data_IF_164591798796
#
_entry.id   IF_164591798796
#
_cell.length_a   1.000
_cell.length_b   1.000
_cell.length_c   1.000
_cell.angle_alpha   90.00
_cell.angle_beta   90.00
_cell.angle_gamma   90.00
#
_symmetry.space_group_name_H-M   'P 1'
#
loop_
_entity.id
_entity.type
_entity.pdbx_description
1 polymer ?
#
# COMPACT_ATOMS: atom_id res chain seq x y z
N UNK A 1 -5.87 71.04 44.07
CA UNK A 1 -6.85 71.60 44.24
C UNK A 1 -8.21 70.60 44.29
N UNK A 2 -8.36 70.82 45.56
CA UNK A 2 -9.66 71.14 46.04
C UNK A 2 -11.09 70.21 45.62
N UNK A 3 -11.16 69.36 46.94
CA UNK A 3 -12.64 69.51 47.73
C UNK A 3 -13.79 68.77 47.22
N UNK A 4 -14.33 68.08 47.45
CA UNK A 4 -15.16 68.12 48.88
C UNK A 4 -15.40 66.65 49.50
N UNK A 5 -15.34 66.57 50.99
CA UNK A 5 -15.94 65.61 51.89
C UNK A 5 -17.24 65.45 51.71
N UNK A 6 -17.77 64.35 52.15
CA UNK A 6 -19.09 64.29 52.93
C UNK A 6 -19.48 63.04 53.82
N UNK A 7 -19.09 63.85 55.12
CA UNK A 7 -19.70 62.60 56.36
C UNK A 7 -21.42 62.87 56.03
N UNK A 8 -22.08 61.42 56.52
CA UNK A 8 -22.67 61.36 57.25
C UNK A 8 -23.81 60.22 56.87
N UNK A 9 -23.71 59.27 58.00
CA UNK A 9 -25.00 58.45 58.48
C UNK A 9 -25.56 57.23 57.40
N UNK A 10 -24.86 56.18 58.24
CA UNK A 10 -25.62 54.76 58.54
C UNK A 10 -26.74 54.50 57.65
N UNK A 11 -25.85 54.05 56.57
CA UNK A 11 -26.96 53.08 55.65
C UNK A 11 -26.22 51.58 56.51
N UNK A 12 -27.28 51.26 57.09
CA UNK A 12 -27.00 49.30 57.04
C UNK A 12 -26.62 48.43 56.12
N UNK A 13 -25.72 48.77 55.71
CA UNK A 13 -25.27 47.89 54.23
C UNK A 13 -26.13 46.56 54.91
N UNK A 14 -27.03 45.79 54.65
CA UNK A 14 -27.09 44.84 54.00
C UNK A 14 -26.47 43.86 53.45
N UNK A 15 -26.19 42.72 53.42
CA UNK A 15 -25.30 41.91 52.79
C UNK A 15 -26.01 40.82 52.50
N UNK A 16 -25.95 40.82 51.33
CA UNK A 16 -26.08 38.84 51.21
C UNK A 16 -26.09 37.63 51.65
N UNK A 17 -26.46 36.43 51.71
CA UNK A 17 -26.59 35.79 52.65
C UNK A 17 -25.27 34.52 51.66
N UNK A 18 -24.81 34.94 50.48
CA UNK A 18 -24.15 34.72 49.40
C UNK A 18 -22.46 35.34 50.27
N UNK A 19 -22.21 36.64 50.05
CA UNK A 19 -21.66 37.48 50.67
C UNK A 19 -20.77 37.20 51.95
N UNK A 20 -21.84 36.63 52.88
CA UNK A 20 -21.81 36.44 54.33
C UNK A 20 -21.35 35.03 54.40
N UNK A 21 -21.43 33.88 53.58
CA UNK A 21 -21.10 32.76 53.33
C UNK A 21 -19.16 32.76 52.65
N UNK A 22 -19.30 33.51 51.80
CA UNK A 22 -17.89 33.79 51.03
C UNK A 22 -17.02 34.16 51.90
N UNK A 23 -17.58 35.25 53.19
CA UNK A 23 -16.39 36.09 53.83
C UNK A 23 -15.93 34.92 54.80
N UNK A 24 -17.39 34.05 55.36
CA UNK A 24 -16.76 33.30 57.26
C UNK A 24 -16.60 31.67 56.44
N UNK A 25 -16.26 31.58 54.79
CA UNK A 25 -16.21 30.15 54.16
C UNK A 25 -17.04 29.13 54.83
N UNK A 26 -18.24 29.59 54.72
CA UNK A 26 -19.06 28.51 55.48
C UNK A 26 -20.04 28.29 53.98
N UNK A 27 -20.34 27.20 53.84
CA UNK A 27 -21.17 26.53 52.93
C UNK A 27 -22.52 27.37 53.32
N UNK A 28 -23.01 28.00 52.39
CA UNK A 28 -24.56 28.97 51.95
C UNK A 28 -25.79 27.96 52.95
N UNK A 29 -25.61 26.81 52.49
CA UNK A 29 -27.03 25.63 53.18
C UNK A 29 -26.95 25.61 54.62
N UNK A 30 -25.27 26.31 55.34
CA UNK A 30 -25.41 25.78 56.96
C UNK A 30 -25.83 27.30 57.51
N UNK A 31 -25.65 28.22 56.55
CA UNK A 31 -25.81 29.86 56.65
C UNK A 31 -27.75 29.69 57.17
N UNK A 32 -28.20 29.24 56.48
CA UNK A 32 -30.07 28.92 56.21
C UNK A 32 -30.54 28.06 56.96
N UNK A 33 -29.45 26.88 57.84
CA UNK A 33 -29.58 25.80 59.02
C UNK A 33 -29.77 26.78 60.11
N UNK A 34 -28.51 27.91 59.88
CA UNK A 34 -28.67 28.59 61.27
C UNK A 34 -29.99 29.62 61.48
N UNK A 35 -30.03 30.04 61.07
CA UNK A 35 -31.59 30.79 61.12
C UNK A 35 -32.82 29.79 61.63
N UNK A 36 -32.71 28.78 61.10
CA UNK A 36 -34.00 28.07 62.22
C UNK A 36 -33.47 27.30 63.08
N UNK A 37 -31.93 27.28 63.69
CA UNK A 37 -31.95 26.36 64.98
C UNK A 37 -31.64 27.71 65.74
N UNK A 38 -31.08 29.15 65.32
CA UNK A 38 -30.74 29.87 66.45
C UNK A 38 -31.68 31.17 66.21
N UNK A 39 -32.70 31.47 66.72
CA UNK A 39 -33.80 32.68 66.33
C UNK A 39 -33.04 34.09 67.39
N UNK A 40 -31.60 34.12 67.08
CA UNK A 40 -31.02 35.23 68.02
C UNK A 40 -30.30 36.32 66.64
N UNK A 41 -30.59 36.16 65.70
CA UNK A 41 -30.03 37.04 64.52
C UNK A 41 -31.38 37.00 63.52
N UNK A 42 -32.11 37.62 62.91
CA UNK A 42 -33.39 37.29 61.84
C UNK A 42 -32.59 38.29 60.47
N UNK A 43 -32.85 37.48 59.61
CA UNK A 43 -32.67 37.96 57.94
C UNK A 43 -33.54 38.83 57.08
N UNK A 44 -33.08 39.89 56.54
CA UNK A 44 -34.70 40.51 55.75
C UNK A 44 -34.69 39.98 54.37
N UNK A 45 -35.73 39.55 53.73
CA UNK A 45 -36.06 38.93 52.65
C UNK A 45 -35.87 39.84 51.66
N UNK A 46 -35.49 40.31 50.84
CA UNK A 46 -35.82 41.31 49.41
C UNK A 46 -36.51 40.68 48.55
N UNK A 47 -37.06 41.18 47.77
CA UNK A 47 -37.94 41.58 46.47
C UNK A 47 -37.66 40.40 45.48
N UNK A 48 -36.37 39.82 45.11
CA UNK A 48 -35.51 39.13 44.62
C UNK A 48 -35.82 37.71 45.32
N UNK A 49 -35.97 37.69 46.57
CA UNK A 49 -36.60 36.20 47.61
C UNK A 49 -35.03 35.98 47.95
N UNK A 50 -33.73 37.17 47.99
CA UNK A 50 -32.41 36.82 48.86
C UNK A 50 -32.38 37.03 50.15
N UNK A 51 -31.86 36.16 51.05
CA UNK A 51 -31.60 36.80 52.01
C UNK A 51 -30.52 37.79 53.04
N UNK A 52 -30.62 38.39 52.90
CA UNK A 52 -30.05 40.02 53.78
C UNK A 52 -29.84 39.97 54.93
N UNK A 53 -28.49 39.97 55.79
CA UNK A 53 -27.88 40.71 56.74
C UNK A 53 -27.16 41.74 57.38
N UNK A 54 -28.13 41.57 58.64
CA UNK A 54 -28.04 43.52 58.94
C UNK A 54 -26.14 43.22 59.90
N UNK A 55 -25.75 44.23 60.11
CA UNK A 55 -24.37 44.13 60.72
C UNK A 55 -24.32 43.48 62.13
N UNK A 56 -25.29 43.76 62.62
CA UNK A 56 -25.36 42.60 63.85
C UNK A 56 -25.44 40.80 63.48
N UNK A 57 -26.36 40.55 62.72
CA UNK A 57 -26.62 39.34 62.41
C UNK A 57 -25.38 39.03 62.13
N UNK A 58 -24.86 39.35 61.11
CA UNK A 58 -23.58 39.18 60.76
C UNK A 58 -22.11 38.73 61.65
N UNK A 59 -22.28 39.51 62.82
CA UNK A 59 -21.53 39.65 63.92
C UNK A 59 -21.86 38.28 64.67
N UNK A 60 -23.12 38.27 65.07
CA UNK A 60 -23.67 36.91 65.33
C UNK A 60 -23.10 35.58 64.97
N UNK A 61 -23.25 35.70 63.31
CA UNK A 61 -23.21 34.24 62.76
C UNK A 61 -21.67 34.72 63.03
N UNK A 62 -20.75 35.53 62.59
CA UNK A 62 -19.23 35.23 62.70
C UNK A 62 -18.68 34.62 63.90
N UNK A 63 -19.55 34.86 65.37
CA UNK A 63 -19.77 34.30 66.83
C UNK A 63 -20.09 33.19 66.66
N UNK A 64 -21.18 32.75 65.88
CA UNK A 64 -21.58 30.99 66.41
C UNK A 64 -20.34 30.09 65.28
N UNK A 65 -19.99 31.19 64.19
CA UNK A 65 -19.12 30.02 63.76
C UNK A 65 -17.58 29.63 64.72
N UNK A 66 -17.21 30.99 65.03
CA UNK A 66 -15.65 30.54 65.71
C UNK A 66 -16.34 29.77 67.21
N UNK A 67 -17.25 29.89 67.56
CA UNK A 67 -18.15 28.70 68.98
C UNK A 67 -18.05 27.50 68.69
N UNK A 68 -18.79 27.53 67.00
CA UNK A 68 -18.45 25.72 66.92
C UNK A 68 -17.24 24.95 65.97
N UNK A 69 -16.58 26.03 65.00
CA UNK A 69 -15.38 25.49 64.32
C UNK A 69 -14.08 25.32 64.80
N UNK A 70 -14.11 27.09 65.73
CA UNK A 70 -13.09 26.87 66.68
C UNK A 70 -12.45 26.44 67.97
N UNK A 71 -14.12 26.61 68.70
CA UNK A 71 -13.77 26.45 70.21
C UNK A 71 -14.53 24.82 70.65
N UNK A 72 -15.49 24.37 69.38
CA UNK A 72 -16.07 23.10 69.47
C UNK A 72 -16.84 22.93 70.49
N UNK A 73 -17.44 23.81 70.44
CA UNK A 73 -18.97 24.15 71.67
C UNK A 73 -19.89 23.11 70.69
N UNK A 74 -21.02 22.69 71.58
CA UNK A 74 -22.05 22.00 71.18
C UNK A 74 -23.20 22.79 70.59
N UNK A 75 -23.81 22.39 69.64
CA UNK A 75 -24.84 23.54 69.04
C UNK A 75 -26.03 23.42 69.91
N UNK A 76 -26.17 23.29 71.07
CA UNK A 76 -27.17 23.38 71.93
C UNK A 76 -26.88 24.13 73.58
N UNK A 77 -25.36 24.72 73.23
CA UNK A 77 -24.40 25.16 74.43
C UNK A 77 -24.84 27.15 73.82
N UNK A 78 -24.07 27.17 72.22
CA UNK A 78 -23.88 28.08 71.44
C UNK A 78 -24.88 29.52 71.95
N UNK A 79 -26.54 29.55 72.61
CA UNK A 79 -27.17 30.17 72.55
C UNK A 79 -26.92 30.92 74.23
N UNK A 80 -26.10 29.92 75.08
CA UNK A 80 -25.57 30.81 76.59
C UNK A 80 -24.63 31.14 76.46
N UNK A 81 -23.44 30.63 75.40
CA UNK A 81 -22.31 31.32 75.12
C UNK A 81 -22.65 32.19 74.67
N UNK A 82 -23.24 33.09 73.80
CA UNK A 82 -23.57 34.02 72.86
C UNK A 82 -24.50 34.81 74.17
N UNK A 83 -25.25 34.87 74.83
CA UNK A 83 -25.53 35.27 76.21
C UNK A 83 -24.41 35.59 77.36
N UNK A 84 -23.19 34.64 77.57
CA UNK A 84 -22.38 35.33 78.08
C UNK A 84 -21.26 36.00 77.90
N UNK A 85 -21.09 36.18 76.36
CA UNK A 85 -20.45 37.04 75.44
C UNK A 85 -20.82 38.13 75.29
N UNK A 86 -22.36 38.61 75.76
CA UNK A 86 -23.01 39.87 76.12
C UNK A 86 -23.47 40.24 74.32
N UNK A 87 -23.35 39.43 73.59
CA UNK A 87 -23.52 39.48 72.33
C UNK A 87 -25.35 39.62 71.78
N UNK A 88 -26.15 39.00 73.05
CA UNK A 88 -27.44 39.25 72.64
C UNK A 88 -28.08 39.78 74.48
N UNK A 89 -29.30 39.98 74.28
CA UNK A 89 -29.42 40.71 75.83
C UNK A 89 -30.87 40.18 76.00
N UNK A 90 -30.94 39.52 77.44
CA UNK A 90 -31.71 38.95 78.08
C UNK A 90 -32.84 39.73 78.51
N UNK A 91 -34.38 39.40 78.20
CA UNK A 91 -35.71 39.55 78.27
C UNK A 91 -36.05 38.27 79.61
N UNK A 92 -36.36 38.96 80.95
CA UNK A 92 -37.07 38.42 81.89
C UNK A 92 -38.62 38.16 82.01
N UNK A 93 -39.33 37.56 82.00
CA UNK A 93 -40.61 37.58 82.34
C UNK A 93 -40.60 38.08 83.86
N UNK A 94 -41.86 38.40 84.67
CA UNK A 94 -42.33 38.18 86.14
C UNK A 94 -43.43 38.54 85.97
N UNK A 95 -44.12 37.40 87.14
CA UNK A 95 -45.36 38.15 87.86
C UNK A 95 -46.49 37.67 87.31
N UNK A 96 -47.28 36.33 87.96
CA UNK A 96 -48.29 36.78 88.93
C UNK A 96 -48.81 36.25 89.87
N UNK A 97 -48.53 36.50 91.23
CA UNK A 97 -50.50 36.97 92.25
C UNK A 97 -51.59 36.14 91.80
N UNK A 98 -52.63 35.91 92.83
CA UNK A 98 -52.20 36.49 94.12
C UNK A 98 -53.92 35.72 94.80
N UNK A 99 -54.04 35.28 96.64
CA UNK A 99 -55.19 35.54 97.27
C UNK A 99 -56.63 35.01 96.73
N UNK A 100 -56.56 34.27 98.14
CA UNK A 100 -58.18 34.33 99.06
C UNK A 100 -58.45 33.94 99.84
N UNK A 101 -57.56 34.30 101.54
CA UNK A 101 -59.01 35.15 101.94
C UNK A 101 -60.24 34.25 102.15
N UNK A 102 -60.18 33.41 103.82
CA UNK A 102 -61.02 34.00 104.65
C UNK A 102 -62.45 34.40 104.58
N UNK A 103 -63.52 33.32 105.83
CA UNK A 103 -64.00 34.06 106.07
C UNK A 103 -64.92 33.09 107.05
N UNK A 104 -65.24 33.61 108.62
CA UNK A 104 -65.66 33.15 109.33
C UNK A 104 -67.10 33.96 109.54
N UNK A 105 -68.18 32.47 110.33
CA UNK A 105 -69.27 32.95 110.26
C UNK A 105 -69.98 32.41 112.12
N UNK A 106 -69.85 33.06 112.58
CA UNK A 106 -70.90 33.36 113.81
C UNK A 106 -71.69 32.42 113.96
N UNK A 107 -70.66 31.41 115.60
CA UNK A 107 -72.49 31.35 116.77
C UNK A 107 -73.90 32.03 116.52
N UNK A 108 -74.60 31.19 116.99
CA UNK A 108 -75.87 31.66 117.40
C UNK A 108 -76.58 30.27 118.43
N UNK A 109 -76.85 30.68 119.73
CA UNK A 109 -77.37 30.02 120.60
C UNK A 109 -78.37 28.83 120.71
N UNK A 110 -78.06 27.96 121.29
CA UNK A 110 -79.63 26.88 120.76
C UNK A 110 -79.51 26.13 122.62
N UNK A 111 -81.17 26.23 122.33
CA UNK A 111 -82.07 25.65 123.77
C UNK A 111 -81.30 23.79 124.22
N UNK A 112 -81.14 23.79 124.92
CA UNK A 112 -79.90 22.27 125.82
C UNK A 112 -81.08 21.21 125.73
N UNK A 113 -82.65 21.50 125.05
CA UNK A 113 -83.90 20.20 124.55
C UNK A 113 -83.42 20.12 123.03
N UNK A 114 -82.60 21.09 122.03
CA UNK A 114 -82.50 20.87 120.94
C UNK A 114 -81.05 20.18 120.25
N UNK A 115 -79.93 20.75 121.68
CA UNK A 115 -78.82 20.46 121.77
C UNK A 115 -79.01 18.69 121.84
N UNK A 116 -79.89 17.79 121.95
CA UNK A 116 -79.88 16.24 121.88
C UNK A 116 -79.95 16.07 120.44
N UNK A 117 -81.30 16.17 119.86
CA UNK A 117 -81.64 16.43 118.67
C UNK A 117 -80.75 16.26 117.43
N UNK A 118 -80.45 18.08 117.46
CA UNK A 118 -79.57 18.41 116.93
C UNK A 118 -77.90 17.71 116.54
N UNK A 119 -77.48 17.27 117.91
CA UNK A 119 -76.08 16.43 118.45
C UNK A 119 -76.55 14.92 118.05
N UNK A 120 -77.84 14.23 117.67
CA UNK A 120 -78.20 13.07 116.95
C UNK A 120 -78.00 13.34 115.28
N UNK A 121 -79.20 14.64 115.25
CA UNK A 121 -78.66 14.72 113.75
C UNK A 121 -77.45 15.28 113.51
N UNK A 122 -76.32 15.95 114.16
CA UNK A 122 -74.83 16.34 113.78
C UNK A 122 -73.71 14.59 113.70
N UNK A 123 -74.35 13.66 114.48
CA UNK A 123 -73.72 12.64 114.35
C UNK A 123 -74.51 11.59 113.02
N UNK A 124 -75.66 11.72 112.75
CA UNK A 124 -76.09 11.11 111.66
C UNK A 124 -75.21 11.76 110.41
N UNK A 125 -75.31 12.71 110.48
CA UNK A 125 -74.73 13.90 109.31
C UNK A 125 -73.47 13.56 109.15
N UNK A 126 -72.32 13.63 110.37
CA UNK A 126 -70.98 13.14 110.43
C UNK A 126 -71.12 11.80 109.73
N UNK A 127 -71.97 10.59 109.95
CA UNK A 127 -71.67 9.32 109.53
C UNK A 127 -71.83 9.58 108.50
N UNK A 128 -73.30 9.86 107.98
CA UNK A 128 -73.63 10.43 106.19
C UNK A 128 -72.34 10.68 105.56
N UNK A 129 -71.49 11.91 106.06
CA UNK A 129 -70.54 12.15 105.43
C UNK A 129 -69.28 12.03 105.41
N UNK A 130 -69.05 10.78 106.52
CA UNK A 130 -68.05 9.87 106.23
C UNK A 130 -68.47 9.22 105.08
N UNK A 131 -69.50 8.36 105.50
CA UNK A 131 -69.84 7.35 103.86
C UNK A 131 -69.97 8.77 102.70
N UNK A 132 -70.46 9.51 102.55
CA UNK A 132 -70.03 10.11 101.44
C UNK A 132 -68.87 10.25 101.26
N UNK A 133 -67.60 10.94 102.32
CA UNK A 133 -66.03 10.60 101.95
C UNK A 133 -65.63 9.30 101.43
N UNK A 134 -65.99 8.44 102.33
CA UNK A 134 -65.28 7.15 101.66
C UNK A 134 -66.12 6.45 100.29
N UNK A 135 -66.98 7.19 99.88
CA UNK A 135 -67.78 7.06 98.30
C UNK A 135 -67.02 8.03 97.45
N UNK A 136 -66.61 9.09 98.17
CA UNK A 136 -65.90 10.42 97.07
C UNK A 136 -64.46 9.86 96.18
N UNK A 137 -63.74 9.09 97.84
CA UNK A 137 -62.35 8.14 97.89
C UNK A 137 -62.70 7.48 97.16
N UNK A 138 -63.65 6.28 96.64
CA UNK A 138 -63.92 5.23 96.04
C UNK A 138 -63.58 5.84 94.50
N UNK A 139 -64.54 6.60 94.65
CA UNK A 139 -64.91 7.12 92.92
C UNK A 139 -63.62 8.64 92.43
N UNK A 140 -62.46 8.62 93.61
CA UNK A 140 -61.82 9.33 93.03
C UNK A 140 -60.78 8.35 92.69
N UNK A 141 -60.69 6.85 93.31
CA UNK A 141 -59.83 5.11 92.97
C UNK A 141 -59.88 4.68 91.31
N UNK A 142 -61.43 5.05 91.26
CA UNK A 142 -61.99 5.21 90.06
C UNK A 142 -61.70 5.70 89.08
N UNK A 143 -61.49 7.13 89.45
CA UNK A 143 -61.21 8.04 87.98
C UNK A 143 -60.10 7.92 88.17
N UNK A 144 -59.19 7.64 88.88
CA UNK A 144 -57.31 7.93 88.44
C UNK A 144 -57.64 6.62 87.92
N UNK A 145 -58.31 4.91 88.30
CA UNK A 145 -57.84 3.68 87.61
C UNK A 145 -58.76 4.25 86.01
N UNK A 146 -59.53 4.43 85.71
CA UNK A 146 -59.99 5.62 84.66
C UNK A 146 -58.78 6.39 83.36
N UNK A 147 -58.46 6.91 84.31
CA UNK A 147 -57.42 7.84 83.52
C UNK A 147 -56.35 7.35 83.09
N UNK A 148 -55.55 6.26 84.27
CA UNK A 148 -54.94 5.47 83.92
C UNK A 148 -55.01 4.38 82.42
N UNK A 149 -55.88 3.90 82.76
CA UNK A 149 -56.64 3.27 81.22
C UNK A 149 -56.74 3.82 80.00
N UNK A 150 -56.89 5.05 80.12
CA UNK A 150 -56.78 6.25 79.04
C UNK A 150 -55.76 6.06 78.53
N UNK A 151 -54.17 6.42 79.51
CA UNK A 151 -53.36 7.33 79.02
C UNK A 151 -52.61 5.91 78.50
N UNK A 152 -53.09 4.52 79.09
CA UNK A 152 -52.70 3.24 78.66
C UNK A 152 -52.98 2.89 77.25
N UNK A 153 -54.71 2.82 76.94
CA UNK A 153 -54.98 3.05 75.46
C UNK A 153 -54.59 3.84 74.94
N UNK A 154 -54.12 4.90 74.88
CA UNK A 154 -53.82 6.38 74.06
C UNK A 154 -52.22 5.86 73.43
N UNK A 155 -51.49 5.17 74.52
CA UNK A 155 -50.27 4.58 74.81
C UNK A 155 -49.94 3.61 73.53
N UNK A 156 -50.99 2.66 73.60
CA UNK A 156 -51.07 1.81 72.75
C UNK A 156 -51.43 1.62 71.39
N UNK A 157 -52.37 3.00 71.11
CA UNK A 157 -52.58 3.39 69.96
C UNK A 157 -51.68 3.86 69.17
N UNK A 158 -50.95 4.83 69.31
CA UNK A 158 -49.65 5.52 69.83
C UNK A 158 -48.59 4.56 69.14
N UNK A 159 -48.26 3.33 69.61
CA UNK A 159 -47.64 1.99 69.37
C UNK A 159 -48.23 1.46 67.74
N UNK A 160 -49.48 1.31 68.02
CA UNK A 160 -49.97 0.91 67.11
C UNK A 160 -49.93 1.51 65.39
N UNK A 161 -49.98 2.60 65.79
CA UNK A 161 -49.88 3.58 64.55
C UNK A 161 -48.49 4.11 64.11
N UNK A 162 -47.27 3.59 64.97
CA UNK A 162 -45.92 3.85 65.07
C UNK A 162 -45.26 2.59 64.28
N UNK A 163 -46.35 1.27 64.48
CA UNK A 163 -46.13 -0.17 63.88
C UNK A 163 -46.33 -0.16 62.84
N UNK A 164 -48.09 0.30 62.10
CA UNK A 164 -48.36 0.54 60.74
C UNK A 164 -47.63 1.55 59.81
N UNK A 165 -46.71 2.51 60.93
CA UNK A 165 -45.99 3.98 60.10
C UNK A 165 -44.23 2.93 59.66
N UNK A 166 -44.09 2.19 60.61
CA UNK A 166 -43.02 1.26 59.85
C UNK A 166 -43.03 0.14 59.09
N UNK A 167 -44.31 -0.75 59.07
CA UNK A 167 -44.60 -1.56 58.03
C UNK A 167 -44.83 -1.04 56.42
N UNK A 168 -44.87 0.54 56.58
CA UNK A 168 -45.53 0.94 55.29
C UNK A 168 -44.52 1.59 55.14
N UNK A 169 -43.53 2.17 55.81
CA UNK A 169 -41.98 2.46 55.46
C UNK A 169 -40.99 1.42 54.88
N UNK A 170 -41.14 0.21 55.72
CA UNK A 170 -40.87 -1.13 54.83
C UNK A 170 -40.94 -1.48 53.81
N UNK A 171 -42.18 -1.74 53.23
CA UNK A 171 -43.06 -1.88 52.54
C UNK A 171 -42.31 -0.59 51.27
N UNK A 172 -42.38 0.58 51.40
CA UNK A 172 -42.05 1.78 50.36
C UNK A 172 -40.70 1.48 50.23
N UNK A 173 -39.86 0.97 50.92
CA UNK A 173 -38.01 0.66 51.24
C UNK A 173 -37.80 -0.37 50.34
N UNK A 174 -38.89 -1.31 50.05
CA UNK A 174 -38.58 -2.74 49.49
C UNK A 174 -39.18 -2.74 48.00
N UNK A 175 -40.63 -1.75 47.85
CA UNK A 175 -41.08 -1.58 46.62
C UNK A 175 -39.98 -0.96 45.76
N UNK A 176 -39.25 0.33 46.66
CA UNK A 176 -38.26 1.56 46.01
C UNK A 176 -36.92 0.50 45.67
N UNK A 177 -36.67 -0.55 46.40
CA UNK A 177 -35.32 -1.16 45.82
C UNK A 177 -35.94 -2.10 44.58
N UNK A 178 -36.69 -2.95 44.63
CA UNK A 178 -37.27 -3.58 43.46
C UNK A 178 -37.35 -3.19 42.35
N UNK A 179 -38.11 -1.95 41.91
CA UNK A 179 -37.87 -1.10 40.95
C UNK A 179 -36.98 -0.90 40.72
N UNK A 180 -35.74 -0.04 41.26
CA UNK A 180 -34.32 -0.33 41.04
C UNK A 180 -33.57 -1.65 40.64
N UNK A 181 -34.02 -2.36 41.27
CA UNK A 181 -33.43 -3.70 40.74
C UNK A 181 -34.31 -4.32 39.15
N UNK A 182 -35.36 -3.96 38.55
CA UNK A 182 -35.77 -3.89 37.52
C UNK A 182 -35.47 -3.22 36.78
N UNK A 183 -35.16 -1.72 36.88
CA UNK A 183 -34.49 -1.00 36.08
C UNK A 183 -33.02 -1.11 35.81
N UNK A 184 -32.53 -1.95 36.65
CA UNK A 184 -30.92 -1.91 36.34
C UNK A 184 -30.86 -3.37 35.25
N UNK A 185 -32.00 -4.18 35.57
CA UNK A 185 -32.07 -5.65 34.77
C UNK A 185 -32.22 -5.13 33.46
N UNK A 186 -33.62 -3.90 33.57
CA UNK A 186 -33.90 -3.36 31.80
C UNK A 186 -32.74 -3.10 31.34
N UNK A 187 -31.76 -2.21 32.11
CA UNK A 187 -30.63 -1.56 31.18
C UNK A 187 -29.52 -2.45 31.17
N UNK A 188 -29.31 -3.88 31.86
CA UNK A 188 -28.40 -5.03 31.70
C UNK A 188 -28.71 -5.57 30.27
N UNK A 189 -30.29 -5.73 30.05
CA UNK A 189 -30.90 -6.53 28.76
C UNK A 189 -30.59 -5.82 27.89
N UNK A 190 -30.65 -4.63 27.41
CA UNK A 190 -30.76 -3.63 26.64
C UNK A 190 -29.05 -3.51 26.22
N UNK A 191 -27.96 -3.54 26.86
CA UNK A 191 -26.40 -3.73 27.03
C UNK A 191 -26.19 -4.94 26.27
N UNK A 192 -27.09 -6.11 26.59
CA UNK A 192 -26.75 -7.97 26.54
C UNK A 192 -27.36 -7.54 24.55
N UNK A 193 -28.48 -6.81 24.40
CA UNK A 193 -29.04 -6.94 22.96
C UNK A 193 -28.13 -5.63 22.08
N UNK A 194 -27.68 -5.08 22.73
CA UNK A 194 -26.80 -4.36 21.83
C UNK A 194 -25.43 -5.28 21.55
N UNK A 195 -24.40 -5.59 22.37
CA UNK A 195 -23.29 -6.54 21.93
C UNK A 195 -23.83 -7.25 21.73
N UNK A 196 -24.99 -7.86 21.21
CA UNK A 196 -25.51 -9.35 20.34
C UNK A 196 -25.47 -8.72 19.04
N UNK A 197 -25.61 -7.36 18.81
CA UNK A 197 -25.84 -6.82 17.54
C UNK A 197 -24.16 -6.38 17.01
N UNK A 198 -23.56 -5.94 17.90
CA UNK A 198 -22.53 -5.78 17.66
C UNK A 198 -21.37 -6.77 17.38
N UNK A 199 -21.81 -8.56 18.19
CA UNK A 199 -21.19 -9.23 17.79
C UNK A 199 -21.60 -9.71 16.91
N UNK A 200 -23.34 -9.70 15.98
CA UNK A 200 -23.44 -10.11 14.71
C UNK A 200 -23.17 -9.22 13.31
N UNK A 201 -22.64 -8.25 13.47
CA UNK A 201 -22.14 -6.80 13.15
C UNK A 201 -20.43 -7.62 12.29
N UNK A 202 -19.97 -8.11 13.76
CA UNK A 202 -18.36 -8.30 13.41
C UNK A 202 -18.40 -9.30 12.74
N UNK A 203 -19.26 -10.62 13.15
CA UNK A 203 -19.41 -11.66 12.39
C UNK A 203 -19.78 -11.50 10.58
N UNK A 204 -20.93 -10.82 10.53
CA UNK A 204 -21.28 -10.35 9.30
C UNK A 204 -19.41 -9.69 8.47
N UNK A 205 -19.36 -9.01 8.94
CA UNK A 205 -17.71 -7.69 8.45
C UNK A 205 -16.96 -9.01 8.33
N UNK A 206 -16.36 -10.27 9.42
CA UNK A 206 -15.35 -10.96 9.27
C UNK A 206 -16.05 -12.22 7.54
N UNK A 207 -16.97 -12.40 7.75
CA UNK A 207 -17.76 -13.38 6.88
C UNK A 207 -17.14 -12.08 5.20
N UNK A 208 -17.29 -11.53 4.96
CA UNK A 208 -17.64 -10.26 3.85
C UNK A 208 -16.24 -10.29 3.75
N UNK A 209 -15.08 -10.00 4.69
CA UNK A 209 -13.28 -10.14 4.30
C UNK A 209 -12.88 -11.31 4.06
N UNK A 210 -13.45 -12.72 4.51
CA UNK A 210 -13.37 -13.80 4.35
C UNK A 210 -13.48 -14.27 2.90
N UNK A 211 -14.79 -13.61 2.36
CA UNK A 211 -15.09 -13.67 0.93
C UNK A 211 -14.11 -12.81 -0.20
N UNK A 212 -13.97 -12.02 0.63
CA UNK A 212 -13.21 -10.93 -0.36
C UNK A 212 -11.37 -11.21 -0.33
N UNK A 213 -11.12 -12.00 0.41
CA UNK A 213 -9.78 -12.85 0.65
C UNK A 213 -9.71 -13.82 -0.14
N UNK A 214 -10.95 -14.85 -0.09
CA UNK A 214 -11.13 -15.98 -1.17
C UNK A 214 -11.01 -15.42 -2.24
N UNK A 215 -11.65 -14.68 -2.80
CA UNK A 215 -11.73 -14.07 -4.00
C UNK A 215 -10.44 -13.51 -4.56
N UNK A 216 -9.58 -12.42 -3.62
CA UNK A 216 -8.56 -12.17 -4.05
C UNK A 216 -7.78 -13.15 -4.31
N UNK A 217 -7.19 -14.53 -3.65
CA UNK A 217 -6.35 -16.01 -3.70
C UNK A 217 -7.01 -16.40 -5.18
N UNK A 218 -8.56 -16.25 -5.46
CA UNK A 218 -8.92 -17.19 -6.78
C UNK A 218 -8.21 -16.30 -8.01
N UNK A 219 -8.46 -14.95 -7.77
CA UNK A 219 -7.29 -14.52 -8.91
C UNK A 219 -6.27 -13.99 -9.20
N UNK A 220 -5.24 -14.01 -7.99
CA UNK A 220 -4.14 -14.33 -8.29
C UNK A 220 -3.94 -15.62 -8.58
N UNK A 221 -4.10 -16.50 -8.36
CA UNK A 221 -3.90 -18.34 -8.51
C UNK A 221 -4.34 -18.16 -10.51
N UNK A 222 -5.28 -17.14 -11.01
CA UNK A 222 -5.45 -17.03 -12.58
C UNK A 222 -4.76 -16.64 -13.31
N UNK A 223 -3.96 -15.36 -12.33
CA UNK A 223 -3.05 -15.05 -13.03
C UNK A 223 -1.54 -15.55 -13.16
N UNK A 224 -1.39 -16.27 -11.87
CA UNK A 224 -0.31 -17.53 -11.80
C UNK A 224 -0.69 -18.43 -12.96
N UNK A 225 -1.73 -18.53 -13.30
CA UNK A 225 -1.88 -19.68 -14.80
C UNK A 225 -1.82 -19.67 -15.66
N UNK A 226 -2.10 -18.13 -15.60
CA UNK A 226 -2.08 -16.77 -17.23
C UNK A 226 -0.53 -17.02 -17.43
N UNK A 227 0.56 -16.79 -16.96
CA UNK A 227 1.72 -16.17 -16.84
C UNK A 227 2.26 -17.51 -16.71
N UNK A 228 2.30 -18.63 -16.11
CA UNK A 228 2.54 -20.19 -16.16
C UNK A 228 2.45 -20.46 -17.94
N UNK A 229 1.07 -20.36 -18.35
CA UNK A 229 0.89 -20.66 -19.71
C UNK A 229 1.63 -19.58 -20.99
N UNK A 230 1.79 -18.50 -20.59
CA UNK A 230 2.53 -17.24 -21.31
C UNK A 230 3.95 -18.09 -21.49
N UNK A 231 4.76 -17.93 -20.17
CA UNK A 231 6.12 -18.76 -20.00
C UNK A 231 6.25 -19.90 -20.76
N UNK A 232 5.02 -21.07 -21.13
CA UNK A 232 5.25 -22.27 -21.28
C UNK A 232 5.46 -22.18 -23.20
N UNK A 233 4.29 -21.15 -23.74
CA UNK A 233 3.79 -20.70 -24.96
C UNK A 233 5.97 -20.53 -25.44
N UNK A 234 6.03 -19.49 -24.60
CA UNK A 234 7.48 -18.41 -25.23
C UNK A 234 9.05 -19.62 -24.87
N UNK A 235 9.05 -20.77 -24.11
CA UNK A 235 9.47 -21.27 -24.41
C UNK A 235 9.75 -22.78 -25.37
N UNK A 236 8.20 -23.09 -25.82
CA UNK A 236 8.08 -23.61 -27.29
C UNK A 236 8.50 -22.76 -28.30
N UNK A 237 7.98 -21.90 -28.47
CA UNK A 237 8.48 -20.44 -29.04
C UNK A 237 10.43 -20.60 -29.26
N UNK A 238 10.62 -20.81 -28.30
CA UNK A 238 12.44 -20.43 -28.35
C UNK A 238 12.67 -21.64 -28.92
N UNK A 239 12.27 -23.10 -28.42
CA UNK A 239 12.60 -24.57 -28.87
C UNK A 239 12.39 -24.93 -30.73
N UNK A 240 11.25 -23.99 -31.14
CA UNK A 240 11.18 -23.85 -32.47
C UNK A 240 12.16 -23.38 -32.98
N UNK A 241 12.57 -22.01 -32.83
CA UNK A 241 13.49 -20.89 -33.21
C UNK A 241 14.95 -22.09 -32.87
N UNK A 242 15.10 -22.37 -32.18
CA UNK A 242 16.22 -22.92 -32.14
C UNK A 242 16.54 -24.33 -33.23
N UNK A 243 15.82 -25.07 -32.99
CA UNK A 243 15.26 -25.95 -34.06
C UNK A 243 15.44 -25.81 -35.41
N UNK A 244 14.44 -24.36 -35.92
CA UNK A 244 14.66 -23.74 -37.76
C UNK A 244 16.16 -22.82 -37.56
N UNK A 245 16.53 -22.48 -36.59
CA UNK A 245 18.07 -21.96 -36.57
C UNK A 245 19.38 -23.30 -36.80
N UNK A 246 18.69 -24.39 -36.19
CA UNK A 246 20.08 -25.33 -36.57
C UNK A 246 19.67 -26.23 -37.76
N UNK A 247 18.24 -25.96 -38.48
CA UNK A 247 18.18 -26.81 -39.49
C UNK A 247 18.86 -25.56 -40.57
N UNK A 248 18.83 -24.36 -40.51
CA UNK A 248 19.23 -23.41 -40.96
C UNK A 248 21.02 -22.99 -41.79
N UNK A 249 21.50 -23.44 -40.65
CA UNK A 249 22.99 -23.92 -40.10
C UNK A 249 23.47 -25.08 -40.75
N UNK A 250 22.80 -26.05 -40.76
CA UNK A 250 23.13 -27.41 -41.53
C UNK A 250 23.00 -27.06 -42.83
N UNK A 251 21.40 -26.62 -43.22
CA UNK A 251 21.40 -26.42 -44.66
C UNK A 251 22.51 -25.32 -45.38
N UNK A 252 23.23 -24.31 -44.80
CA UNK A 252 23.94 -23.21 -44.37
C UNK A 252 25.47 -24.14 -44.85
N UNK A 253 25.71 -24.93 -44.27
CA UNK A 253 26.93 -25.97 -44.29
C UNK A 253 26.70 -26.86 -45.55
N UNK A 254 25.85 -27.56 -45.73
CA UNK A 254 25.90 -28.23 -46.86
C UNK A 254 25.98 -27.25 -48.18
N UNK A 255 25.47 -26.26 -48.66
CA UNK A 255 25.36 -25.66 -49.50
C UNK A 255 27.17 -24.83 -49.83
N UNK A 256 27.80 -24.84 -48.56
CA UNK A 256 29.09 -24.49 -48.48
C UNK A 256 29.95 -25.28 -48.66
N UNK A 257 30.07 -26.89 -48.27
CA UNK A 257 30.50 -27.89 -48.94
C UNK A 257 30.24 -28.19 -50.36
N UNK A 258 28.93 -28.11 -50.95
CA UNK A 258 28.46 -28.44 -52.09
C UNK A 258 29.15 -27.13 -53.24
N UNK A 259 29.46 -25.83 -52.36
CA UNK A 259 30.04 -24.91 -53.08
C UNK A 259 31.21 -25.13 -53.74
N UNK A 260 32.35 -25.88 -51.90
CA UNK A 260 33.48 -25.88 -52.14
C UNK A 260 34.22 -26.60 -53.07
N UNK A 261 33.26 -28.03 -53.53
CA UNK A 261 33.46 -29.09 -54.05
C UNK A 261 33.34 -28.99 -55.67
N UNK A 262 32.15 -27.88 -55.83
CA UNK A 262 32.28 -27.57 -57.28
C UNK A 262 33.39 -26.30 -57.67
N UNK A 263 33.80 -25.30 -56.63
CA UNK A 263 34.47 -24.42 -56.65
C UNK A 263 35.83 -25.61 -57.07
N UNK A 264 36.45 -26.47 -56.84
CA UNK A 264 37.54 -27.78 -56.40
C UNK A 264 38.15 -28.36 -58.15
N UNK A 265 36.32 -28.46 -58.01
CA UNK A 265 36.21 -29.13 -59.88
C UNK A 265 35.98 -28.31 -61.14
N UNK A 266 36.01 -27.18 -60.78
CA UNK A 266 36.19 -25.91 -61.65
C UNK A 266 37.94 -25.68 -61.71
N UNK A 267 38.27 -25.34 -60.54
CA UNK A 267 40.04 -25.65 -60.58
C UNK A 267 40.31 -26.30 -61.07
N UNK A 268 40.24 -27.83 -61.58
CA UNK A 268 40.81 -28.93 -61.80
C UNK A 268 40.57 -29.13 -63.31
N UNK A 269 39.59 -28.34 -63.76
CA UNK A 269 38.97 -28.48 -65.24
C UNK A 269 39.92 -27.50 -65.84
N UNK A 270 40.16 -25.87 -65.07
CA UNK A 270 41.45 -25.31 -65.59
C UNK A 270 42.63 -25.61 -65.72
N UNK A 271 43.12 -26.36 -65.06
CA UNK A 271 44.43 -26.85 -64.44
C UNK A 271 44.80 -28.10 -66.20
N UNK A 272 43.32 -28.87 -66.13
CA UNK A 272 43.75 -29.85 -67.46
C UNK A 272 43.85 -29.62 -68.41
N UNK A 273 42.55 -27.86 -68.56
CA UNK A 273 42.77 -27.43 -69.91
C UNK A 273 44.11 -26.22 -69.66
N UNK A 274 45.14 -25.91 -69.13
CA UNK A 274 45.88 -25.26 -68.97
C UNK A 274 47.14 -26.36 -69.72
N UNK A 275 47.13 -27.30 -68.81
CA UNK A 275 48.01 -28.66 -69.35
C UNK A 275 47.73 -28.92 -70.86
N UNK A 276 46.30 -29.46 -71.31
CA UNK A 276 46.06 -29.46 -72.65
C UNK A 276 46.66 -28.33 -73.76
N UNK A 277 46.12 -26.68 -73.47
CA UNK A 277 46.84 -25.36 -74.11
C UNK A 277 48.45 -25.80 -74.12
N UNK A 278 49.29 -25.97 -73.24
CA UNK A 278 50.67 -26.23 -73.07
C UNK A 278 51.05 -27.59 -74.22
N UNK A 279 50.34 -28.26 -74.10
CA UNK A 279 50.48 -29.61 -75.27
C UNK A 279 50.60 -29.10 -76.42
N UNK A 280 49.58 -28.09 -76.90
CA UNK A 280 48.80 -27.62 -78.33
C UNK A 280 50.21 -26.46 -78.53
N UNK A 281 50.47 -26.01 -77.28
CA UNK A 281 51.65 -24.95 -77.62
C UNK A 281 53.16 -25.79 -78.21
N UNK A 282 53.22 -26.50 -77.44
CA UNK A 282 54.76 -27.60 -77.73
C UNK A 282 54.44 -28.60 -78.86
N UNK A 283 53.04 -29.00 -79.16
CA UNK A 283 52.61 -29.10 -80.81
C UNK A 283 52.93 -28.56 -81.58
N UNK A 284 52.60 -27.10 -82.01
CA UNK A 284 52.44 -25.63 -83.13
C UNK A 284 53.94 -25.57 -83.00
N UNK A 285 54.95 -25.54 -82.05
CA UNK A 285 56.37 -25.21 -82.26
C UNK A 285 57.03 -26.47 -82.93
N UNK A 286 56.47 -27.55 -82.30
CA UNK A 286 57.04 -28.51 -83.22
C UNK A 286 57.05 -28.84 -85.06
N UNK A 287 55.35 -28.40 -84.89
CA UNK A 287 55.20 -28.33 -86.44
C UNK A 287 55.89 -27.10 -87.32
N UNK A 288 55.70 -26.24 -86.63
CA UNK A 288 56.41 -24.85 -86.85
C UNK A 288 58.16 -25.28 -87.43
N UNK A 289 58.57 -25.88 -86.76
CA UNK A 289 59.96 -26.32 -86.78
C UNK A 289 60.05 -27.42 -88.12
N UNK A 290 59.23 -28.54 -87.43
CA UNK A 290 59.09 -29.66 -88.74
C UNK A 290 58.33 -28.31 -90.47
N UNK A 291 57.71 -27.74 -89.95
CA UNK A 291 57.38 -26.76 -91.43
C UNK A 291 58.12 -26.26 -91.64
N UNK A 292 59.78 -25.43 -91.35
CA UNK A 292 60.97 -24.46 -91.79
C UNK A 292 61.49 -25.77 -92.14
N UNK A 293 61.99 -26.97 -91.51
CA UNK A 293 62.51 -27.97 -92.35
C UNK A 293 61.98 -28.54 -93.60
N UNK A 294 60.70 -28.26 -93.52
CA UNK A 294 59.73 -29.15 -94.89
C UNK A 294 60.49 -27.92 -96.05
N UNK A 295 60.36 -26.82 -95.59
CA UNK A 295 60.78 -25.74 -96.47
C UNK A 295 62.51 -24.98 -96.76
N UNK A 296 62.99 -25.76 -96.09
CA UNK A 296 64.60 -25.90 -96.14
C UNK A 296 64.78 -27.32 -96.86
N UNK A 297 64.01 -28.18 -96.76
CA UNK A 297 64.10 -29.71 -97.89
C UNK A 297 63.57 -29.07 -99.38
N UNK A 298 62.69 -28.03 -99.40
CA UNK A 298 62.28 -27.46 -100.89
C UNK A 298 63.32 -26.54 -101.22
N UNK A 299 63.35 -25.92 -100.12
CA UNK A 299 64.53 -25.06 -100.74
C UNK A 299 65.88 -25.88 -101.55
N UNK A 300 66.37 -26.56 -100.90
CA UNK A 300 67.63 -27.40 -101.26
C UNK A 300 67.28 -28.65 -102.55
N UNK A 301 65.80 -29.13 -102.49
CA UNK A 301 65.25 -29.72 -103.94
C UNK A 301 64.81 -28.64 -104.91
N UNK A 302 65.03 -27.17 -104.83
CA UNK A 302 64.69 -26.23 -106.05
C UNK A 302 66.77 -26.09 -106.30
N UNK A 303 67.04 -25.68 -105.51
CA UNK A 303 69.02 -25.86 -106.11
C UNK A 303 69.28 -26.96 -106.60
N UNK A 304 68.96 -28.25 -105.96
CA UNK A 304 68.78 -29.68 -106.94
C UNK A 304 68.77 -29.32 -107.87
N UNK A 305 67.30 -29.07 -108.59
CA UNK A 305 66.62 -28.82 -109.82
C UNK A 305 67.46 -28.00 -110.92
N UNK A 306 67.72 -27.01 -109.78
CA UNK A 306 68.31 -26.01 -110.67
C UNK A 306 69.58 -26.06 -111.23
N UNK A 307 70.62 -26.74 -110.14
CA UNK A 307 71.92 -27.80 -110.64
C UNK A 307 71.78 -28.49 -111.66
N UNK A 308 70.85 -29.43 -111.80
CA UNK A 308 70.19 -30.55 -112.65
C UNK A 308 70.09 -29.96 -113.99
N UNK A 309 69.63 -28.70 -113.92
CA UNK A 309 69.03 -27.79 -114.97
C UNK A 309 69.98 -26.73 -115.99
N UNK A 310 71.13 -26.74 -114.80
CA UNK A 310 71.83 -25.91 -115.05
C UNK A 310 72.96 -26.81 -115.96
N UNK A 311 73.04 -28.01 -115.27
CA UNK A 311 74.11 -29.51 -115.96
C UNK A 311 73.43 -29.70 -117.35
N UNK A 312 72.56 -29.90 -117.21
CA UNK A 312 71.69 -30.26 -118.65
C UNK A 312 71.79 -29.10 -119.59
N UNK A 313 71.64 -27.78 -119.57
CA UNK A 313 72.05 -26.85 -120.31
C UNK A 313 73.54 -26.87 -120.50
N UNK A 314 74.30 -27.44 -120.08
CA UNK A 314 75.91 -27.19 -119.93
C UNK A 314 76.32 -28.92 -121.03
N UNK A 315 75.39 -29.73 -120.42
CA UNK A 315 75.58 -30.94 -121.20
C UNK A 315 74.92 -30.31 -122.85
N UNK A 316 73.85 -29.87 -123.12
CA UNK A 316 73.52 -29.62 -124.23
C UNK A 316 74.93 -28.51 -124.85
N UNK A 317 75.23 -27.70 -124.44
CA UNK A 317 76.46 -26.96 -125.11
C UNK A 317 77.48 -27.58 -125.10
N UNK A 318 77.80 -28.85 -124.91
CA UNK A 318 78.62 -29.72 -124.49
C UNK A 318 78.48 -30.65 -125.99
N UNK A 319 77.27 -30.98 -126.17
CA UNK A 319 76.47 -31.57 -127.06
C UNK A 319 76.41 -30.62 -128.64
N UNK A 320 76.59 -29.84 -128.86
CA UNK A 320 76.15 -28.82 -129.73
C UNK A 320 78.35 -28.41 -130.02
N UNK A 321 78.91 -28.07 -129.04
CA UNK A 321 79.89 -28.32 -129.39
C UNK A 321 80.74 -29.45 -130.23
N UNK A 322 80.29 -30.50 -129.17
CA UNK A 322 80.75 -31.78 -130.24
C UNK A 322 80.02 -32.11 -131.98
N UNK A 323 78.85 -31.38 -131.76
CA UNK A 323 78.69 -31.52 -132.89
C UNK A 323 79.12 -30.35 -134.29
N UNK A 324 79.41 -28.96 -133.58
CA UNK A 324 80.00 -28.43 -134.69
C UNK A 324 81.59 -29.29 -134.54
N UNK A 325 82.20 -29.51 -133.50
CA UNK A 325 83.85 -30.35 -134.01
C UNK A 325 83.30 -31.62 -134.58
N UNK A 326 82.25 -32.04 -134.58
CA UNK A 326 81.81 -33.35 -135.96
C UNK A 326 81.50 -33.05 -136.91
N UNK A 327 81.45 -31.90 -136.89
CA UNK A 327 80.79 -31.02 -138.34
C UNK A 327 82.28 -30.74 -138.92
N UNK A 328 83.10 -29.80 -138.06
CA UNK A 328 84.61 -29.69 -138.51
C UNK A 328 85.37 -30.31 -139.13
N UNK A 329 85.64 -31.53 -138.19
CA UNK A 329 85.91 -33.10 -138.72
C UNK A 329 85.42 -33.72 -140.04
N UNK A 330 84.00 -33.85 -140.23
CA UNK A 330 83.63 -33.79 -141.84
C UNK A 330 83.61 -32.71 -142.64
N UNK A 331 83.78 -31.47 -142.42
CA UNK A 331 84.61 -30.70 -143.29
C UNK A 331 86.21 -31.06 -143.49
N UNK A 332 86.89 -31.26 -143.01
CA UNK A 332 88.25 -31.88 -142.78
C UNK A 332 88.41 -32.60 -143.58
N UNK A 333 87.41 -33.64 -143.62
CA UNK A 333 87.42 -34.97 -144.34
C UNK A 333 87.23 -35.26 -145.85
N UNK A 334 86.48 -33.86 -146.39
CA UNK A 334 85.67 -33.58 -147.18
C UNK A 334 87.17 -32.23 -148.14
N UNK A 335 87.69 -31.57 -147.18
CA UNK A 335 89.00 -31.02 -147.22
C UNK A 335 89.95 -32.23 -148.34
N UNK A 336 90.33 -33.48 -147.02
CA UNK A 336 91.35 -34.76 -147.17
C UNK A 336 90.78 -35.02 -148.82
N UNK A 337 89.39 -35.41 -148.99
CA UNK A 337 88.81 -36.07 -150.43
C UNK A 337 88.55 -35.23 -151.62
N UNK A 338 88.84 -33.77 -151.03
CA UNK A 338 88.86 -33.13 -152.89
C UNK A 338 90.80 -32.86 -152.96
N UNK A 339 91.51 -32.94 -151.90
CA UNK A 339 93.44 -33.39 -152.23
C UNK A 339 93.18 -34.35 -152.73
N UNK A 340 92.41 -35.46 -152.58
CA UNK A 340 92.88 -37.32 -153.33
C UNK A 340 92.37 -37.19 -154.82
N UNK A 341 91.06 -35.91 -154.92
CA UNK A 341 90.61 -36.23 -156.68
C UNK A 341 91.88 -35.32 -157.06
N UNK A 342 92.47 -34.19 -156.33
CA UNK A 342 93.38 -33.19 -157.30
C UNK A 342 94.70 -34.26 -157.59
N UNK A 343 94.66 -35.60 -156.55
CA UNK A 343 96.21 -35.96 -156.86
C UNK A 343 96.12 -37.16 -158.29
N UNK A 344 94.77 -37.38 -158.39
CA UNK A 344 94.24 -38.93 -159.19
C UNK A 344 93.89 -38.21 -160.43
N UNK A 345 93.87 -36.56 -160.83
CA UNK A 345 94.08 -36.34 -161.94
C UNK A 345 95.14 -35.60 -162.54
N UNK A 346 96.13 -35.43 -161.72
CA UNK A 346 97.47 -35.44 -161.73
C UNK A 346 98.11 -36.53 -162.43
N UNK A 347 97.66 -37.72 -161.78
CA UNK A 347 98.36 -38.97 -162.18
C UNK A 347 97.67 -39.63 -163.76
N UNK A 348 96.19 -39.35 -163.94
CA UNK A 348 95.63 -39.12 -165.23
C UNK A 348 96.46 -38.18 -166.12
N UNK A 349 96.58 -37.13 -165.93
CA UNK A 349 97.46 -36.22 -167.10
C UNK A 349 98.43 -36.29 -167.12
N UNK A 350 99.71 -36.92 -166.34
CA UNK A 350 100.69 -37.56 -166.62
C UNK A 350 100.99 -38.83 -167.64
N UNK A 351 99.73 -40.06 -167.25
CA UNK A 351 99.62 -40.72 -168.40
C UNK A 351 98.90 -40.52 -169.55
N UNK A 352 98.49 -39.64 -170.02
CA UNK A 352 97.81 -38.80 -171.46
C UNK A 352 99.40 -38.52 -171.87
N UNK A 353 100.32 -37.79 -171.15
CA UNK A 353 101.66 -37.59 -171.49
C UNK A 353 102.75 -38.29 -172.14
N UNK A 354 102.41 -39.30 -171.42
CA UNK A 354 103.58 -40.92 -171.80
C UNK A 354 102.72 -41.69 -172.86
N UNK A 355 101.45 -41.05 -173.31
CA UNK A 355 101.02 -42.43 -174.62
C UNK A 355 101.30 -40.79 -175.31
N UNK A 356 101.18 -39.95 -175.51
CA UNK A 356 101.40 -39.08 -176.47
C UNK A 356 103.12 -38.97 -176.96
N UNK A 357 103.91 -38.86 -176.01
CA UNK A 357 105.84 -39.36 -176.53
C UNK A 357 105.92 -40.74 -176.52
N UNK A 358 104.82 -41.72 -176.45
CA UNK A 358 105.22 -42.93 -177.36
C UNK A 358 104.70 -43.13 -179.07
N UNK A 359 104.04 -42.59 -179.03
CA UNK A 359 103.27 -41.79 -180.67
C UNK A 359 103.48 -41.03 -181.76
N UNK A 360 104.96 -40.09 -180.45
CA UNK A 360 105.22 -39.14 -181.49
C UNK A 360 107.20 -40.03 -181.71
N UNK A 361 107.20 -40.89 -180.77
CA UNK A 361 108.36 -41.91 -180.70
C UNK A 361 108.21 -42.97 -182.47
N UNK A 362 106.85 -43.15 -182.74
CA UNK A 362 106.92 -44.45 -183.44
C UNK A 362 107.01 -43.33 -185.29
N UNK A 363 106.92 -41.74 -184.99
CA UNK A 363 107.08 -40.96 -186.58
C UNK A 363 108.26 -40.62 -186.76
N UNK A 364 109.29 -41.11 -186.08
CA UNK A 364 110.57 -40.61 -186.15
C UNK A 364 111.45 -41.48 -186.64
N UNK A 365 110.72 -43.19 -187.50
CA UNK A 365 111.26 -44.29 -187.71
C UNK A 365 110.87 -44.67 -189.25
N UNK A 366 110.20 -43.83 -189.75
CA UNK A 366 110.33 -43.79 -191.51
C UNK A 366 110.31 -42.36 -192.18
#
# INVERSE_FOLDING_TARGET
MTATPSHHLHQERLRSALSVAEELGLPLYRLHSWESLYPVFATHQGEDGQSYYDAHAVEVVRHIARLLYQEGAKSHEIISCLRQDGVIKTEKPAESQRLSKEDSFQNHGLSRHDVTSLTERLKQLEQENKQLGEQLEAFGQIALSLKTLEDENELLRQKQEAAQSRDEYERQSYEASKRALEEDNAALHDTIEQLKRELAGHKAHMQVQESEHTAALVALREELARSRAECKSLRDAEQKRQTTHEAETRAGEERQTLLENERHRLVQKFEQSVLLMQTLEDENVRLKRSLKEGEAMRQEQVRLTERVQALESANATLKAERSSLQQALSARDEEHHAVGQKQAGIQQFLQELQGELYQLKQLITE
#
